data_IF_044750263800
#
_entry.id   IF_044750263800
#
_cell.length_a   1.000
_cell.length_b   1.000
_cell.length_c   1.000
_cell.angle_alpha   90.00
_cell.angle_beta   90.00
_cell.angle_gamma   90.00
#
_symmetry.space_group_name_H-M   'P 1'
#
loop_
_entity.id
_entity.type
_entity.pdbx_description
1 polymer ?
#
# COMPACT_ATOMS: atom_id res chain seq x y z
N UNK A 1 8.69 4.76 2.20
CA UNK A 1 8.43 3.66 1.24
C UNK A 1 7.21 2.58 2.09
N UNK A 2 6.30 1.83 1.12
CA UNK A 2 5.36 1.11 1.94
C UNK A 2 5.30 -0.12 0.77
N UNK A 3 5.14 -1.34 1.65
CA UNK A 3 4.90 -2.42 1.07
C UNK A 3 3.49 -3.13 1.63
N UNK A 4 2.90 -4.02 0.93
CA UNK A 4 1.90 -4.56 1.49
C UNK A 4 1.22 -6.05 0.56
N UNK A 5 0.78 -6.98 1.12
CA UNK A 5 0.32 -8.15 0.79
C UNK A 5 -0.66 -8.30 1.25
N UNK A 6 -1.84 -8.71 0.14
CA UNK A 6 -3.39 -8.99 0.22
C UNK A 6 -3.75 -9.95 -0.83
N UNK A 7 -5.33 -10.84 -0.24
CA UNK A 7 -5.91 -11.55 -1.10
C UNK A 7 -7.11 -10.53 -1.49
N UNK A 8 -7.44 -10.91 -2.64
CA UNK A 8 -8.65 -10.40 -3.04
C UNK A 8 -9.30 -11.65 -3.56
N UNK A 9 -10.49 -11.34 -3.64
CA UNK A 9 -11.51 -13.24 -4.01
C UNK A 9 -11.10 -14.29 -3.84
N UNK A 10 -9.55 -14.36 -3.19
CA UNK A 10 -9.08 -15.83 -3.30
C UNK A 10 -9.22 -16.94 -1.84
N UNK A 11 -9.94 -16.29 -0.75
CA UNK A 11 -10.13 -16.96 0.68
C UNK A 11 -11.38 -17.32 0.65
N UNK A 12 -11.60 -18.47 0.85
CA UNK A 12 -13.30 -18.53 1.40
C UNK A 12 -14.00 -17.84 2.21
N UNK A 13 -13.02 -17.41 3.09
CA UNK A 13 -13.78 -17.09 4.56
C UNK A 13 -13.43 -15.49 4.54
N UNK A 14 -12.52 -15.05 3.76
CA UNK A 14 -12.04 -13.26 3.81
C UNK A 14 -12.12 -13.18 1.97
N UNK A 15 -13.13 -12.64 2.03
CA UNK A 15 -13.31 -11.54 0.23
C UNK A 15 -12.07 -10.37 0.17
N UNK A 16 -11.63 -10.13 1.11
CA UNK A 16 -10.56 -9.21 1.39
C UNK A 16 -9.66 -9.35 2.65
N UNK A 17 -8.47 -9.51 2.33
CA UNK A 17 -7.46 -9.47 3.34
C UNK A 17 -6.37 -8.75 3.32
N UNK A 18 -5.88 -8.05 3.94
CA UNK A 18 -4.48 -7.04 3.84
C UNK A 18 -3.42 -6.99 5.16
N UNK A 19 -2.49 -6.84 4.41
CA UNK A 19 -1.25 -6.73 5.82
C UNK A 19 -0.37 -5.47 4.74
N UNK A 20 -0.22 -4.35 6.16
CA UNK A 20 0.53 -3.34 5.14
C UNK A 20 1.69 -2.61 6.03
N UNK A 21 2.86 -2.65 5.71
CA UNK A 21 3.72 -1.59 6.07
C UNK A 21 3.91 -0.37 5.73
N UNK A 22 3.75 0.92 6.37
CA UNK A 22 4.10 1.99 6.14
C UNK A 22 5.10 2.25 6.80
N UNK A 23 6.35 2.24 5.58
CA UNK A 23 7.60 3.13 6.28
C UNK A 23 7.99 4.70 5.61
N UNK A 24 7.74 5.69 6.93
CA UNK A 24 7.88 6.75 7.12
C UNK A 24 8.95 7.25 7.97
N UNK A 25 9.54 8.65 7.81
CA UNK A 25 9.76 9.23 8.81
C UNK A 25 9.15 8.99 10.34
N UNK A 26 10.19 8.69 11.09
CA UNK A 26 9.76 8.67 12.43
C UNK A 26 8.93 9.41 13.16
N UNK A 27 9.55 10.80 12.50
CA UNK A 27 8.69 12.09 13.16
C UNK A 27 7.82 12.75 12.61
N UNK A 28 7.28 12.30 11.45
CA UNK A 28 6.22 12.19 10.99
C UNK A 28 4.76 12.32 11.95
N UNK A 29 4.52 13.50 12.12
CA UNK A 29 2.86 13.00 13.36
C UNK A 29 1.49 12.66 12.79
N UNK A 30 1.21 11.44 13.54
CA UNK A 30 -0.06 10.65 12.65
C UNK A 30 -0.66 10.48 14.28
N UNK A 31 -2.33 9.85 13.76
CA UNK A 31 -2.91 9.64 14.64
C UNK A 31 -3.32 8.48 14.34
N UNK A 32 -3.86 7.47 15.64
CA UNK A 32 -3.55 6.17 15.27
C UNK A 32 -4.86 5.58 14.54
N UNK A 33 -4.88 4.35 14.25
CA UNK A 33 -6.78 4.28 13.16
C UNK A 33 -7.25 4.45 14.18
N UNK A 34 -8.43 5.17 13.92
CA UNK A 34 -9.65 5.41 14.52
C UNK A 34 -10.90 5.87 13.53
N UNK A 35 -11.80 5.93 14.16
CA UNK A 35 -12.96 6.59 13.38
C UNK A 35 -12.75 7.98 13.06
N UNK A 36 -12.78 8.76 12.15
CA UNK A 36 -12.84 10.08 11.66
C UNK A 36 -13.89 10.68 12.67
N UNK A 37 -13.95 12.07 12.08
CA UNK A 37 -14.80 13.05 13.08
C UNK A 37 -16.67 12.65 12.02
N UNK A 38 -15.98 12.51 11.09
CA UNK A 38 -17.44 12.17 10.06
C UNK A 38 -17.90 10.79 10.32
N UNK A 39 -17.43 9.92 10.98
CA UNK A 39 -18.00 8.76 11.25
C UNK A 39 -17.85 7.54 10.18
N UNK A 40 -17.24 7.89 9.37
CA UNK A 40 -17.65 7.42 7.73
C UNK A 40 -16.54 6.71 7.43
N UNK A 41 -15.47 7.56 8.00
CA UNK A 41 -13.53 6.43 7.63
C UNK A 41 -13.26 6.58 8.58
N UNK A 42 -12.73 4.93 8.73
CA UNK A 42 -11.90 4.50 9.53
C UNK A 42 -10.38 4.12 9.07
N UNK A 43 -9.21 4.61 9.79
CA UNK A 43 -8.14 4.44 9.42
C UNK A 43 -7.31 5.71 10.54
N UNK A 44 -5.90 5.54 10.15
CA UNK A 44 -4.87 5.89 10.44
C UNK A 44 -4.92 7.69 10.13
N UNK A 45 -4.45 8.35 10.41
CA UNK A 45 -4.50 9.75 9.90
C UNK A 45 -3.08 10.46 10.37
N UNK A 46 -2.68 11.35 8.72
CA UNK A 46 -2.03 11.84 8.70
C UNK A 46 -1.76 13.65 9.04
N UNK A 47 -1.19 13.88 10.04
CA UNK A 47 -1.46 14.87 10.74
C UNK A 47 -0.45 16.27 10.23
N UNK A 48 0.22 15.90 9.60
CA UNK A 48 1.49 17.37 8.41
C UNK A 48 -0.03 17.44 6.73
N UNK A 49 -0.35 16.51 6.77
CA UNK A 49 -0.80 16.46 5.04
C UNK A 49 -2.43 16.25 5.37
N UNK A 50 -3.11 15.80 6.44
CA UNK A 50 -4.15 15.84 6.38
C UNK A 50 -4.97 14.16 6.34
N UNK A 51 -4.39 13.84 4.80
CA UNK A 51 -4.87 12.57 4.23
C UNK A 51 -4.77 11.65 4.89
N UNK A 52 -4.60 10.05 4.69
CA UNK A 52 -4.18 8.76 4.97
C UNK A 52 -3.62 7.81 3.99
N UNK A 53 -3.39 6.81 4.35
CA UNK A 53 -2.45 5.87 3.31
C UNK A 53 -3.07 4.75 3.20
N UNK A 54 -3.90 4.36 4.64
CA UNK A 54 -4.93 3.14 4.11
C UNK A 54 -6.18 3.76 5.15
N UNK A 55 -7.33 3.17 4.55
CA UNK A 55 -8.74 3.70 5.32
C UNK A 55 -9.92 3.13 4.14
N UNK A 56 -10.60 2.65 5.46
CA UNK A 56 -12.18 2.04 4.66
C UNK A 56 -12.82 2.55 5.38
N UNK A 57 -14.39 2.11 4.83
CA UNK A 57 -15.67 2.75 5.14
C UNK A 57 -16.59 1.97 5.50
N UNK A 58 -17.45 1.90 6.25
CA UNK A 58 -18.83 1.64 7.06
C UNK A 58 -19.36 0.56 5.85
N UNK A 59 -19.38 0.85 5.00
CA UNK A 59 -20.25 0.24 3.20
C UNK A 59 -19.05 -0.83 2.76
N UNK A 60 -17.85 -1.23 2.99
CA UNK A 60 -17.09 -2.03 2.89
C UNK A 60 -15.89 -1.19 1.51
N UNK A 61 -16.38 0.15 1.58
CA UNK A 61 -15.03 0.85 0.26
C UNK A 61 -13.40 0.34 1.36
N UNK A 62 -12.83 0.08 0.15
CA UNK A 62 -11.51 0.31 0.97
C UNK A 62 -10.49 1.07 -0.08
N UNK A 63 -9.35 1.98 0.41
CA UNK A 63 -8.55 2.67 -0.44
C UNK A 63 -7.31 2.78 0.60
N UNK A 64 -5.86 2.12 -0.42
CA UNK A 64 -4.67 2.13 0.42
C UNK A 64 -3.82 2.46 -1.06
N UNK A 65 -2.20 3.07 -0.23
CA UNK A 65 -1.54 3.43 -1.52
C UNK A 65 -0.20 2.83 -1.12
N UNK A 66 0.76 2.92 -1.90
CA UNK A 66 2.05 3.14 -1.91
C UNK A 66 2.49 3.64 -2.32
N UNK A 67 3.98 4.61 -2.21
CA UNK A 67 4.70 5.61 -2.59
C UNK A 67 5.71 5.13 -3.97
N UNK A 68 5.25 5.31 -5.07
CA UNK A 68 6.26 5.25 -6.17
C UNK A 68 7.84 5.52 -5.95
N UNK A 69 9.05 4.60 -5.72
CA UNK A 69 10.63 4.79 -5.61
C UNK A 69 10.75 5.46 -6.91
N UNK A 70 11.01 7.11 -6.64
CA UNK A 70 11.36 7.96 -8.04
C UNK A 70 12.75 8.77 -7.57
N UNK A 71 13.52 9.39 -8.17
CA UNK A 71 14.74 10.28 -7.60
C UNK A 71 14.15 11.92 -7.63
N UNK A 72 13.30 11.94 -8.31
CA UNK A 72 12.48 13.07 -9.08
C UNK A 72 12.09 13.74 -8.27
N UNK A 73 10.90 14.25 -7.46
CA UNK A 73 9.83 14.67 -6.95
C UNK A 73 9.23 16.28 -7.19
N UNK A 74 8.24 16.26 -7.16
CA UNK A 74 7.36 17.45 -7.02
C UNK A 74 7.25 18.02 -5.97
N UNK A 75 8.29 19.12 -5.63
CA UNK A 75 7.84 19.97 -4.49
C UNK A 75 6.76 20.47 -4.08
N UNK A 76 5.76 20.95 -5.13
CA UNK A 76 4.46 21.69 -4.53
C UNK A 76 3.45 20.58 -5.14
N UNK A 77 3.63 19.44 -4.85
CA UNK A 77 2.86 18.55 -5.32
C UNK A 77 1.69 18.05 -4.75
N UNK A 78 0.75 17.97 -4.90
CA UNK A 78 -1.03 17.61 -4.10
C UNK A 78 -0.01 16.21 -3.58
N UNK A 79 -1.31 15.68 -1.57
CA UNK A 79 -0.81 14.99 -0.96
C UNK A 79 -1.15 13.56 -1.78
N UNK A 80 -0.35 12.84 -1.69
CA UNK A 80 -1.37 11.17 -2.31
C UNK A 80 -1.98 10.88 -1.57
N UNK A 81 -2.03 11.44 0.04
CA UNK A 81 -3.31 10.96 1.20
C UNK A 81 -4.08 11.26 0.95
N UNK A 82 -4.50 12.39 0.19
CA UNK A 82 -5.89 12.59 -0.36
C UNK A 82 -6.55 11.83 -0.79
N UNK A 83 -6.01 10.82 -2.18
CA UNK A 83 -6.51 10.13 -2.92
C UNK A 83 -7.25 9.27 -2.32
N UNK A 84 -6.98 8.12 -1.12
CA UNK A 84 -7.97 7.56 -0.25
C UNK A 84 -9.38 8.11 0.38
N UNK A 85 -8.87 9.21 1.10
CA UNK A 85 -9.84 10.00 1.44
C UNK A 85 -11.19 10.45 0.10
N UNK A 86 -10.45 11.10 -0.51
CA UNK A 86 -11.41 10.77 -1.64
C UNK A 86 -12.13 10.53 -2.20
N UNK A 87 -11.57 9.19 -2.29
CA UNK A 87 -12.23 8.15 -2.82
C UNK A 87 -13.69 7.36 -1.98
N UNK A 88 -12.75 7.47 -0.60
CA UNK A 88 -14.32 6.90 0.56
C UNK A 88 -15.18 8.05 0.32
N UNK A 89 -15.16 9.61 0.23
CA UNK A 89 -16.05 10.54 0.46
C UNK A 89 -17.18 10.64 -0.42
N UNK A 90 -16.56 9.49 -2.11
CA UNK A 90 -17.63 9.81 -3.27
C UNK A 90 -18.40 8.80 -3.22
N UNK A 91 -19.09 8.78 -4.06
CA UNK A 91 -20.13 7.44 -4.45
C UNK A 91 -19.75 6.81 -5.59
N UNK A 92 -18.62 7.01 -6.12
CA UNK A 92 -18.64 6.39 -7.62
C UNK A 92 -18.10 5.36 -7.22
N UNK A 93 -18.14 4.24 -7.73
CA UNK A 93 -17.33 2.96 -8.24
C UNK A 93 -16.46 3.22 -8.43
N UNK A 94 -15.36 2.15 -8.18
CA UNK A 94 -13.64 2.32 -7.95
C UNK A 94 -13.11 2.72 -9.64
N UNK A 95 -14.30 2.16 -10.22
CA UNK A 95 -13.69 2.09 -12.17
C UNK A 95 -14.05 3.63 -12.15
N UNK A 96 -15.39 4.17 -12.10
CA UNK A 96 -15.70 5.89 -12.27
C UNK A 96 -14.77 6.28 -11.76
N UNK A 97 -14.39 6.77 -10.22
CA UNK A 97 -13.19 7.32 -9.71
C UNK A 97 -11.90 7.46 -10.07
N UNK A 98 -11.69 5.80 -10.69
CA UNK A 98 -10.15 6.10 -11.44
C UNK A 98 -9.88 7.04 -12.30
N UNK A 99 -10.75 6.93 -13.77
CA UNK A 99 -11.30 7.63 -15.17
C UNK A 99 -11.09 8.82 -14.38
N UNK A 100 -11.96 9.35 -13.41
CA UNK A 100 -12.19 10.82 -13.30
C UNK A 100 -10.36 11.42 -12.77
N UNK A 101 -10.03 10.43 -11.51
CA UNK A 101 -8.74 10.91 -11.15
C UNK A 101 -7.48 10.66 -12.25
N UNK A 102 -7.57 10.37 -13.15
CA UNK A 102 -6.50 10.58 -14.43
C UNK A 102 -6.49 11.84 -15.28
N UNK A 103 -7.51 12.82 -15.29
CA UNK A 103 -7.17 13.66 -15.34
C UNK A 103 -6.01 15.00 -14.09
N UNK A 104 -6.31 14.56 -13.55
CA UNK A 104 -5.68 15.26 -11.90
C UNK A 104 -4.56 14.33 -11.90
N UNK A 105 -4.19 13.35 -11.51
CA UNK A 105 -3.17 12.26 -11.62
C UNK A 105 -1.79 12.91 -11.61
N UNK A 106 -1.29 13.97 -12.34
CA UNK A 106 -0.17 15.08 -13.21
C UNK A 106 0.59 15.72 -11.64
N UNK A 107 -0.81 16.28 -11.07
CA UNK A 107 -0.34 16.93 -9.39
C UNK A 107 -0.27 16.25 -8.46
N UNK A 108 0.09 15.07 -8.63
CA UNK A 108 0.51 14.23 -7.50
C UNK A 108 1.72 13.64 -7.99
N UNK A 109 3.17 13.53 -6.64
CA UNK A 109 4.24 12.60 -7.04
C UNK A 109 3.89 11.10 -7.20
N UNK A 110 5.00 10.14 -7.43
CA UNK A 110 4.29 9.43 -8.06
C UNK A 110 3.92 7.89 -6.96
N UNK A 111 2.88 7.02 -7.31
CA UNK A 111 1.75 6.97 -6.69
C UNK A 111 1.30 5.51 -7.47
N UNK A 112 1.29 4.64 -6.03
CA UNK A 112 0.10 3.22 -6.69
C UNK A 112 -0.95 3.62 -6.03
N UNK A 113 -1.99 3.14 -5.91
CA UNK A 113 -3.25 3.21 -5.33
C UNK A 113 -4.09 2.11 -5.89
N UNK A 114 -4.51 1.89 -4.77
CA UNK A 114 -6.08 0.41 -4.68
C UNK A 114 -6.87 1.08 -4.37
N UNK A 115 -8.13 1.21 -5.20
CA UNK A 115 -9.43 1.51 -4.44
C UNK A 115 -10.15 -0.04 -4.69
N UNK A 116 -11.12 -0.05 -3.89
CA UNK A 116 -12.50 -1.35 -3.89
C UNK A 116 -13.25 -1.30 -2.96
N UNK A 117 -14.20 -1.98 -3.55
CA UNK A 117 -15.21 -1.76 -3.02
C UNK A 117 -15.36 -3.56 -2.76
N UNK A 118 -15.69 -3.81 -1.59
CA UNK A 118 -15.60 -5.71 -1.86
C UNK A 118 -17.26 -5.73 -1.67
N UNK A 119 -18.22 -5.39 -1.38
CA UNK A 119 -19.65 -5.48 -1.65
C UNK A 119 -19.90 -5.60 -2.86
N UNK A 120 -19.71 -4.86 -4.09
CA UNK A 120 -19.72 -5.00 -5.62
C UNK A 120 -18.55 -5.82 -6.11
N UNK A 121 -17.56 -6.42 -5.01
CA UNK A 121 -16.52 -6.79 -5.92
C UNK A 121 -15.45 -6.15 -6.95
N UNK A 122 -15.46 -4.85 -6.63
CA UNK A 122 -14.83 -4.27 -7.29
C UNK A 122 -13.51 -3.94 -6.64
N UNK A 123 -12.12 -4.15 -7.72
CA UNK A 123 -10.55 -3.54 -7.25
C UNK A 123 -10.35 -2.69 -8.58
N UNK A 124 -9.86 -1.65 -8.18
CA UNK A 124 -8.93 -1.05 -9.66
C UNK A 124 -7.58 -0.31 -9.04
N UNK A 125 -6.44 -0.80 -9.59
CA UNK A 125 -5.15 -0.14 -9.33
C UNK A 125 -5.14 0.48 -10.28
N UNK A 126 -4.48 2.26 -10.00
CA UNK A 126 -4.21 3.00 -10.49
C UNK A 126 -2.84 3.45 -10.14
N UNK A 127 -2.46 3.92 -11.08
CA UNK A 127 -0.90 4.52 -11.17
C UNK A 127 -0.52 5.44 -12.09
N UNK A 128 0.44 6.91 -11.76
CA UNK A 128 0.73 8.01 -12.52
C UNK A 128 1.85 7.76 -13.02
N UNK A 129 2.48 6.66 -12.77
CA UNK A 129 4.26 5.72 -13.68
C UNK A 129 3.95 5.10 -14.09
N UNK A 130 4.99 4.25 -15.19
CA UNK A 130 6.23 5.42 -15.22
C UNK A 130 5.80 6.41 -16.31
N UNK A 131 6.40 8.27 -16.03
CA UNK A 131 6.28 8.91 -16.12
C UNK A 131 6.60 9.40 -17.82
N UNK A 132 5.54 10.07 -18.29
CA UNK A 132 5.73 9.90 -19.99
C UNK A 132 4.62 8.81 -20.84
N UNK A 133 4.16 8.10 -19.89
CA UNK A 133 2.90 7.10 -20.29
C UNK A 133 1.66 7.95 -19.53
N UNK A 134 0.90 6.49 -20.87
CA UNK A 134 -0.90 7.38 -19.68
C UNK A 134 -0.94 6.68 -18.52
N UNK A 135 -1.59 7.17 -17.79
CA UNK A 135 -2.32 7.04 -15.95
C UNK A 135 -2.42 5.17 -16.27
N UNK A 136 -2.06 4.53 -15.93
CA UNK A 136 -2.22 3.08 -15.27
C UNK A 136 -3.35 2.70 -14.60
N UNK A 137 -4.59 2.15 -15.44
CA UNK A 137 -5.84 1.76 -14.51
C UNK A 137 -6.07 0.29 -14.50
N UNK A 138 -6.29 -0.50 -13.69
CA UNK A 138 -5.95 -1.58 -14.19
C UNK A 138 -7.35 -2.23 -12.97
N UNK A 139 -8.26 -3.00 -13.50
CA UNK A 139 -9.01 -4.02 -12.91
C UNK A 139 -7.92 -4.76 -11.83
N UNK A 140 -7.67 -5.44 -11.13
CA UNK A 140 -7.15 -5.88 -10.11
C UNK A 140 -8.12 -7.64 -10.20
N UNK A 141 -7.41 -8.81 -10.31
CA UNK A 141 -8.01 -9.91 -10.81
C UNK A 141 -7.71 -10.73 -9.32
N UNK A 142 -8.92 -11.64 -9.20
CA UNK A 142 -9.15 -12.30 -7.60
C UNK A 142 -7.49 -12.49 -7.95
N UNK A 143 -7.03 -12.58 -6.63
CA UNK A 143 -5.26 -13.98 -6.15
C UNK A 143 -5.16 -13.45 -4.96
N UNK A 144 -3.63 -13.80 -5.23
CA UNK A 144 -2.84 -12.70 -4.04
C UNK A 144 -1.83 -11.84 -4.35
N UNK A 145 -1.81 -10.38 -4.09
CA UNK A 145 -1.21 -9.59 -4.44
C UNK A 145 -0.18 -8.84 -3.68
N UNK A 146 1.05 -8.77 -4.15
CA UNK A 146 2.02 -7.91 -3.19
C UNK A 146 2.00 -6.27 -3.93
N UNK A 147 1.87 -4.98 -3.22
CA UNK A 147 2.31 -3.99 -3.97
C UNK A 147 3.37 -3.57 -2.88
N UNK A 148 4.31 -2.37 -3.39
CA UNK A 148 5.60 -2.15 -2.76
C UNK A 148 5.73 -0.70 -3.59
N UNK A 149 6.83 -0.33 -3.44
CA UNK A 149 7.47 0.88 -4.05
C UNK A 149 7.55 0.93 -5.75
N UNK A 150 7.23 -0.15 -6.69
CA UNK A 150 7.09 -0.07 -8.01
C UNK A 150 5.42 -0.97 -8.20
N UNK A 151 5.67 -0.94 -9.64
CA UNK A 151 3.91 -1.43 -9.82
C UNK A 151 3.83 -2.33 -9.41
N UNK A 152 2.05 -2.81 -9.16
CA UNK A 152 1.43 -3.67 -8.70
C UNK A 152 2.52 -5.26 -9.08
N UNK A 153 2.54 -6.29 -8.00
CA UNK A 153 3.56 -7.35 -8.21
C UNK A 153 4.69 -7.39 -9.48
N UNK A 154 5.32 -6.51 -8.89
CA UNK A 154 6.76 -6.25 -9.35
C UNK A 154 7.31 -7.04 -8.96
N UNK A 155 8.52 -7.47 -9.49
CA UNK A 155 9.28 -8.92 -9.26
C UNK A 155 10.34 -8.30 -8.78
N UNK A 156 10.34 -7.12 -7.67
CA UNK A 156 11.42 -6.88 -6.58
C UNK A 156 11.67 -7.53 -5.71
N UNK A 157 12.56 -7.56 -4.72
CA UNK A 157 13.24 -8.83 -4.23
C UNK A 157 12.00 -8.86 -2.84
N UNK A 158 12.17 -7.92 -2.08
CA UNK A 158 11.12 -7.69 -1.01
C UNK A 158 9.57 -8.37 -1.38
N UNK A 159 9.04 -7.76 -2.62
CA UNK A 159 7.94 -7.98 -3.17
C UNK A 159 7.70 -9.52 -3.26
N UNK A 160 8.54 -10.24 -4.40
CA UNK A 160 9.36 -11.48 -4.11
C UNK A 160 9.21 -12.22 -3.11
N UNK A 161 10.07 -11.94 -2.01
CA UNK A 161 9.58 -12.68 -0.72
C UNK A 161 8.72 -12.61 0.46
N UNK A 162 8.05 -11.27 0.09
CA UNK A 162 6.66 -11.39 0.76
C UNK A 162 5.63 -11.81 0.22
N UNK A 163 5.43 -12.02 -1.05
CA UNK A 163 4.53 -12.61 -2.13
C UNK A 163 4.35 -14.40 -1.25
N UNK A 164 5.98 -15.06 -1.42
CA UNK A 164 6.48 -16.21 -0.96
C UNK A 164 5.72 -16.84 0.02
N UNK A 165 6.51 -16.21 1.06
CA UNK A 165 6.18 -16.53 2.52
C UNK A 165 4.78 -15.80 3.15
N UNK A 166 3.71 -15.11 2.25
CA UNK A 166 2.76 -15.17 2.80
C UNK A 166 1.78 -15.93 1.71
N UNK A 167 2.10 -16.61 0.64
CA UNK A 167 1.40 -17.77 0.11
C UNK A 167 1.82 -18.99 1.37
N UNK A 168 3.33 -19.31 1.50
CA UNK A 168 3.48 -20.39 2.25
C UNK A 168 2.90 -20.13 3.45
N UNK A 169 2.58 -19.23 4.26
CA UNK A 169 1.53 -19.05 5.30
C UNK A 169 0.36 -19.70 5.29
N UNK A 170 -0.17 -19.03 4.47
CA UNK A 170 -1.78 -19.31 4.19
C UNK A 170 -1.89 -20.77 3.91
N UNK A 171 -1.15 -21.45 2.74
CA UNK A 171 -1.23 -22.94 2.37
C UNK A 171 -1.35 -23.66 3.78
N UNK A 172 -0.75 -23.55 4.91
CA UNK A 172 -0.60 -24.11 6.38
C UNK A 172 -2.29 -24.12 7.17
N UNK A 173 -2.54 -23.02 6.75
CA UNK A 173 -3.75 -22.94 7.58
C UNK A 173 -5.49 -22.86 6.45
N UNK A 174 -5.29 -23.23 4.79
CA UNK A 174 -5.70 -23.57 4.16
C UNK A 174 -7.52 -22.95 3.61
N UNK A 175 -8.05 -23.33 4.37
CA UNK A 175 -9.57 -23.22 4.17
C UNK A 175 -9.90 -22.17 5.29
N UNK A 176 -9.13 -22.34 6.41
CA UNK A 176 -9.51 -21.96 7.97
C UNK A 176 -9.53 -20.44 8.28
N UNK A 177 -9.85 -20.28 9.99
CA UNK A 177 -9.23 -18.71 10.07
C UNK A 177 -7.68 -18.34 9.74
N UNK A 178 -7.33 -17.01 9.63
CA UNK A 178 -6.20 -16.80 9.46
C UNK A 178 -5.79 -16.23 10.54
N UNK A 179 -4.58 -16.63 11.30
CA UNK A 179 -4.12 -15.95 12.29
C UNK A 179 -3.20 -14.59 12.12
N UNK A 180 -3.98 -13.74 12.29
CA UNK A 180 -3.66 -12.39 11.77
C UNK A 180 -2.30 -11.98 12.49
N UNK A 181 -2.59 -12.42 13.63
CA UNK A 181 -1.04 -11.99 14.84
C UNK A 181 -0.08 -12.72 14.21
N UNK A 182 0.07 -14.21 14.39
CA UNK A 182 1.09 -14.98 13.27
C UNK A 182 1.78 -14.47 12.47
N UNK A 183 0.49 -14.26 11.43
CA UNK A 183 1.06 -13.47 10.37
C UNK A 183 1.60 -12.20 10.00
N UNK A 184 1.28 -11.45 11.10
CA UNK A 184 2.22 -9.91 11.34
C UNK A 184 3.31 -10.45 11.59
N UNK A 185 3.49 -11.13 12.86
CA UNK A 185 4.82 -11.01 13.42
C UNK A 185 5.93 -12.16 11.99
N UNK A 186 5.34 -13.07 12.10
CA UNK A 186 6.33 -13.65 11.09
C UNK A 186 6.55 -13.07 9.51
N UNK A 187 5.72 -12.24 9.06
CA UNK A 187 5.70 -11.71 7.54
C UNK A 187 6.08 -9.52 7.50
N UNK A 188 5.58 -9.06 8.66
CA UNK A 188 5.55 -7.75 8.51
C UNK A 188 6.92 -7.16 8.85
N UNK A 189 7.94 -8.01 9.53
CA UNK A 189 8.96 -7.93 10.50
C UNK A 189 9.94 -8.38 9.86
N UNK A 190 10.02 -8.73 8.41
CA UNK A 190 11.24 -9.18 8.12
C UNK A 190 11.96 -8.42 7.14
N UNK A 191 13.07 -8.30 7.94
CA UNK A 191 14.59 -7.71 7.54
C UNK A 191 15.22 -8.08 6.61
N UNK A 192 15.06 -9.13 6.21
CA UNK A 192 15.91 -9.24 5.09
C UNK A 192 16.15 -8.57 3.55
N UNK A 193 17.32 -8.17 3.35
CA UNK A 193 17.69 -7.06 2.07
C UNK A 193 17.62 -8.04 1.03
N UNK A 194 18.06 -7.19 -0.10
CA UNK A 194 18.36 -8.04 -1.43
C UNK A 194 19.73 -8.14 -1.57
N UNK A 195 20.51 -8.77 -2.34
CA UNK A 195 21.81 -9.16 -2.77
C UNK A 195 21.69 -7.64 -3.69
N UNK A 196 22.86 -6.70 -3.72
CA UNK A 196 22.65 -5.32 -4.23
C UNK A 196 22.64 -5.50 -5.99
N UNK A 197 23.49 -6.53 -6.36
CA UNK A 197 22.74 -6.78 -7.99
C UNK A 197 21.59 -7.06 -8.65
N UNK A 198 20.45 -7.14 -7.48
CA UNK A 198 19.27 -7.48 -7.60
C UNK A 198 18.41 -5.99 -7.57
N UNK A 199 19.38 -4.96 -6.99
CA UNK A 199 18.53 -3.62 -6.71
C UNK A 199 17.97 -3.20 -8.16
N UNK A 200 16.82 -2.60 -8.04
CA UNK A 200 16.76 -1.66 -9.52
C UNK A 200 17.27 -0.33 -10.53
N UNK A 201 18.43 -0.11 -9.64
CA UNK A 201 19.04 0.87 -10.31
C UNK A 201 18.22 2.22 -10.14
N UNK A 202 17.79 2.96 -9.66
CA UNK A 202 16.52 4.07 -9.92
C UNK A 202 17.48 5.34 -9.02
N UNK A 203 17.72 4.95 -7.88
CA UNK A 203 18.03 5.77 -6.74
C UNK A 203 20.06 5.06 -6.65
N UNK A 204 20.74 5.64 -5.52
CA UNK A 204 21.87 5.23 -5.21
C UNK A 204 21.72 4.38 -4.49
N UNK A 205 22.60 3.12 -4.99
CA UNK A 205 22.54 1.03 -4.27
C UNK A 205 22.31 1.24 -3.11
N UNK A 206 23.12 2.14 -2.16
CA UNK A 206 23.02 1.90 -0.71
C UNK A 206 21.47 2.14 -0.23
N UNK A 207 20.73 3.18 -0.91
CA UNK A 207 19.63 3.80 -0.65
C UNK A 207 18.68 2.68 -0.95
N UNK A 208 19.05 2.43 -2.27
CA UNK A 208 18.19 0.73 -2.35
C UNK A 208 18.31 -0.43 -1.78
N UNK A 209 19.44 -0.43 -1.03
CA UNK A 209 20.00 -1.63 -0.52
C UNK A 209 18.91 -1.40 0.51
N UNK A 210 18.95 -0.30 1.67
CA UNK A 210 18.61 -0.17 2.83
C UNK A 210 17.17 -0.01 3.19
N UNK A 211 16.42 0.18 1.76
CA UNK A 211 14.95 0.05 1.51
C UNK A 211 14.25 -1.12 0.89
N UNK A 212 15.62 -2.24 0.59
CA UNK A 212 15.21 -3.77 0.03
C UNK A 212 14.46 -4.81 0.62
N UNK A 213 14.27 -4.40 1.75
CA UNK A 213 13.35 -5.64 3.26
C UNK A 213 11.84 -5.47 3.04
N UNK A 214 11.26 -6.15 3.65
CA UNK A 214 9.74 -5.51 3.91
C UNK A 214 9.48 -4.90 5.53
N UNK A 215 10.07 -5.53 6.25
CA UNK A 215 10.74 -4.37 7.72
C UNK A 215 11.72 -3.30 7.07
N UNK A 216 11.84 -1.75 7.05
CA UNK A 216 12.59 -1.33 6.44
C UNK A 216 13.01 -0.60 7.87
N UNK A 217 14.16 -0.38 8.18
CA UNK A 217 15.08 0.31 9.12
C UNK A 217 16.15 0.86 9.16
N UNK A 218 15.96 2.04 8.49
CA UNK A 218 17.42 2.73 8.11
C UNK A 218 17.32 4.58 8.91
N UNK A 219 18.90 4.22 9.46
CA UNK A 219 19.40 5.75 10.49
C UNK A 219 19.81 6.58 9.01
N UNK A 220 19.41 7.52 8.94
CA UNK A 220 19.93 8.35 8.00
C UNK A 220 20.66 9.77 8.40
N UNK A 221 21.23 10.73 8.02
CA UNK A 221 22.19 11.48 8.77
C UNK A 221 21.57 12.86 9.18
N UNK A 222 19.66 12.74 8.88
CA UNK A 222 18.68 14.12 9.33
C UNK A 222 17.72 13.30 10.18
N UNK A 223 17.17 12.20 9.75
CA UNK A 223 15.91 11.70 10.50
C UNK A 223 15.87 10.18 10.37
N UNK A 224 15.47 9.37 11.45
CA UNK A 224 15.60 7.84 11.26
C UNK A 224 14.06 7.23 10.65
N UNK A 225 14.53 6.56 9.47
CA UNK A 225 12.99 5.84 8.23
C UNK A 225 12.98 4.56 9.01
N UNK A 226 11.65 4.84 9.37
CA UNK A 226 11.66 3.29 9.75
C UNK A 226 10.26 2.54 9.70
N UNK A 227 9.68 1.29 9.36
CA UNK A 227 8.66 1.10 9.15
C UNK A 227 7.33 1.15 10.27
N UNK A 228 6.58 2.04 10.30
CA UNK A 228 6.32 2.88 11.49
C UNK A 228 5.04 2.13 12.02
N UNK A 229 4.01 1.73 10.88
CA UNK A 229 2.90 1.19 11.56
C UNK A 229 2.83 -0.65 10.62
N UNK A 230 2.66 -1.68 11.20
CA UNK A 230 1.59 -2.25 10.75
C UNK A 230 0.33 -2.30 10.92
N UNK A 231 -0.87 -2.61 9.42
CA UNK A 231 -1.79 -2.94 10.08
C UNK A 231 -2.38 -3.76 9.07
N UNK A 232 -3.12 -4.01 9.84
CA UNK A 232 -4.37 -5.41 8.93
C UNK A 232 -5.75 -4.70 8.61
N UNK A 233 -6.45 -5.10 7.30
CA UNK A 233 -7.94 -5.16 7.43
C UNK A 233 -8.12 -6.33 6.83
N UNK A 234 -9.72 -7.21 7.52
CA UNK A 234 -9.82 -8.10 7.17
C UNK A 234 -11.52 -7.97 7.09
N UNK A 235 -12.12 -8.17 6.32
CA UNK A 235 -13.54 -8.56 5.92
C UNK A 235 -13.86 -9.85 6.08
N UNK A 236 -14.82 -10.57 6.78
CA UNK A 236 -15.20 -11.65 6.99
C UNK A 236 -16.96 -12.02 6.04
#
# INVERSE_FOLDING_TARGET
>A
MCIAAFIWQAHPLYPFFLLQNRDEYHQRPTKPVAWWDSGEILGGRDELAGGTWLACSRTGRVAFLTNVLELHTLPEAKSRGDLPVLFLESTKSPMEFAEELVTEAHQYNGFNLIVADVSSKSMVYVSNRPKGEPITIQEVSPGIHVLSNAKLDSPWHKAQRLGLNFREQLAKYGKGQIPVKEMVEKLMQDSVKADKSRLPGICSLDWEFDLSSVFVEVDTPLVNLKAFTTTFICFQ
#
